data_IF_744016472509
#
_entry.id   IF_744016472509
#
_cell.length_a   1.000
_cell.length_b   1.000
_cell.length_c   1.000
_cell.angle_alpha   90.00
_cell.angle_beta   90.00
_cell.angle_gamma   90.00
#
_symmetry.space_group_name_H-M   'P 1'
#
loop_
_entity.id
_entity.type
_entity.pdbx_description
1 polymer ?
#
# COMPACT_ATOMS: atom_id res chain seq x y z
N UNK A 1 7.27 22.80 31.78
CA UNK A 1 6.97 21.71 30.37
C UNK A 1 5.68 20.36 30.20
N UNK A 2 5.41 20.42 31.59
CA UNK A 2 4.82 18.83 31.87
C UNK A 2 3.42 19.21 31.26
N UNK A 3 3.12 20.17 31.37
CA UNK A 3 1.54 20.66 30.62
C UNK A 3 1.21 20.34 29.57
N UNK A 4 1.59 20.52 28.51
CA UNK A 4 1.71 20.73 27.43
C UNK A 4 1.41 19.14 26.42
N UNK A 5 2.15 18.38 27.44
CA UNK A 5 1.73 16.48 26.73
C UNK A 5 0.41 16.27 26.85
N UNK A 6 -0.35 16.56 28.39
CA UNK A 6 -1.44 16.13 28.89
C UNK A 6 -2.63 16.82 27.66
N UNK A 7 -2.70 17.59 26.79
CA UNK A 7 -3.36 18.42 25.99
C UNK A 7 -3.39 17.52 24.57
N UNK A 8 -2.06 17.13 24.28
CA UNK A 8 -1.98 16.44 22.71
C UNK A 8 -2.31 15.06 23.08
N UNK A 9 -2.41 14.16 24.28
CA UNK A 9 -2.78 12.81 24.39
C UNK A 9 -4.35 13.18 24.33
N UNK A 10 -5.25 14.08 24.77
CA UNK A 10 -6.90 14.32 24.31
C UNK A 10 -7.51 14.05 22.99
N UNK A 11 -6.45 15.00 22.44
CA UNK A 11 -6.70 15.35 20.72
C UNK A 11 -6.58 14.45 20.14
N UNK A 12 -5.88 13.27 20.44
CA UNK A 12 -5.08 12.08 19.75
C UNK A 12 -6.37 10.72 19.90
N UNK A 13 -6.82 10.88 20.30
CA UNK A 13 -7.88 10.02 21.42
C UNK A 13 -9.44 9.71 20.18
N UNK A 14 -9.65 11.43 19.53
CA UNK A 14 -10.91 11.51 18.29
C UNK A 14 -10.60 11.47 16.53
N UNK A 15 -9.43 10.97 16.80
CA UNK A 15 -8.75 11.04 14.99
C UNK A 15 -8.03 9.74 14.31
N UNK A 16 -7.64 9.04 15.72
CA UNK A 16 -6.82 7.79 15.11
C UNK A 16 -7.75 6.39 15.07
N UNK A 17 -8.24 6.27 13.80
CA UNK A 17 -8.82 4.44 13.68
C UNK A 17 -8.46 3.42 14.18
N UNK A 18 -7.60 3.59 15.73
CA UNK A 18 -7.77 1.97 16.39
C UNK A 18 -8.59 2.34 17.52
N UNK A 19 -9.58 1.59 17.22
CA UNK A 19 -10.37 1.06 18.30
C UNK A 19 -10.14 0.43 19.73
N UNK A 20 -10.26 0.98 20.51
CA UNK A 20 -10.14 0.11 21.63
C UNK A 20 -11.09 -1.05 22.23
N UNK A 21 -10.52 -2.03 22.71
CA UNK A 21 -11.55 -3.42 23.22
C UNK A 21 -11.25 -3.25 24.12
N UNK A 22 -12.25 -4.21 25.37
CA UNK A 22 -12.07 -4.36 26.32
C UNK A 22 -11.68 -6.03 26.35
N UNK A 23 -9.96 -6.04 26.97
CA UNK A 23 -9.80 -7.15 27.12
C UNK A 23 -9.44 -7.78 28.56
N UNK A 24 -9.40 -8.86 29.15
CA UNK A 24 -9.34 -9.59 30.14
C UNK A 24 -8.11 -9.73 30.23
N UNK A 25 -6.71 -9.69 30.89
CA UNK A 25 -5.60 -10.19 31.00
C UNK A 25 -5.48 -11.41 31.91
N UNK A 26 -4.95 -12.38 31.87
CA UNK A 26 -4.74 -13.25 32.61
C UNK A 26 -2.95 -13.16 33.17
N UNK A 27 -2.32 -12.05 33.27
CA UNK A 27 -1.24 -11.85 34.28
C UNK A 27 -1.17 -10.76 34.63
N UNK A 28 -0.43 -10.47 35.55
CA UNK A 28 -0.38 -9.16 36.59
C UNK A 28 0.88 -8.13 36.21
N UNK A 29 0.83 -7.10 35.40
CA UNK A 29 2.18 -6.69 34.81
C UNK A 29 2.20 -4.80 35.61
N UNK A 30 2.99 -4.33 35.81
CA UNK A 30 3.36 -2.82 35.93
C UNK A 30 3.07 -1.94 35.59
N UNK A 31 2.74 -0.57 35.38
CA UNK A 31 2.03 -0.13 34.24
C UNK A 31 3.20 0.38 33.37
N UNK A 32 3.44 -0.03 32.76
CA UNK A 32 3.88 0.43 31.38
C UNK A 32 3.77 1.39 30.26
N UNK A 33 4.42 1.65 30.38
CA UNK A 33 4.04 3.30 28.51
C UNK A 33 3.80 2.47 27.26
N UNK A 34 3.14 2.71 26.43
CA UNK A 34 3.01 2.27 25.26
C UNK A 34 2.94 3.48 24.38
N UNK A 35 3.69 3.57 23.45
CA UNK A 35 4.06 4.56 22.25
C UNK A 35 2.35 5.25 21.65
N UNK A 36 1.09 3.95 21.62
CA UNK A 36 -0.05 3.86 21.14
C UNK A 36 -1.46 4.14 21.68
N UNK A 37 -1.13 3.60 23.01
CA UNK A 37 -2.11 3.41 24.34
C UNK A 37 -1.96 3.92 25.18
N UNK A 38 -0.75 4.87 25.52
CA UNK A 38 -0.28 5.65 26.88
C UNK A 38 0.38 4.82 27.55
N UNK A 39 -0.25 5.34 28.89
CA UNK A 39 -0.25 3.91 30.43
C UNK A 39 -0.72 2.87 30.57
N UNK A 40 -0.73 1.41 30.54
CA UNK A 40 -1.79 0.78 30.67
C UNK A 40 -0.97 -0.25 31.99
N UNK A 41 -1.99 -0.44 32.76
CA UNK A 41 -1.58 -1.07 33.85
C UNK A 41 -2.24 -2.82 33.63
N UNK A 42 -1.85 -3.62 33.68
CA UNK A 42 -2.63 -4.88 33.88
C UNK A 42 -2.86 -5.63 34.69
N UNK A 43 -3.93 -6.08 35.19
CA UNK A 43 -4.08 -6.64 36.54
C UNK A 43 -5.48 -7.78 36.08
N UNK A 44 -4.64 -9.06 36.53
CA UNK A 44 -5.34 -10.16 36.39
C UNK A 44 -7.13 -10.61 36.29
N UNK A 45 -7.65 -10.58 35.56
CA UNK A 45 -8.73 -10.75 36.03
C UNK A 45 -9.66 -9.61 35.59
N UNK A 46 -9.00 -8.53 35.53
CA UNK A 46 -10.09 -6.84 35.38
C UNK A 46 -10.02 -6.08 33.77
N UNK A 47 -10.89 -6.28 33.64
CA UNK A 47 -11.11 -5.93 31.94
C UNK A 47 -10.28 -4.38 32.05
N UNK A 48 -9.67 -4.57 30.90
CA UNK A 48 -8.76 -3.44 30.60
C UNK A 48 -8.68 -2.63 28.95
N UNK A 49 -9.06 -1.44 28.70
CA UNK A 49 -9.46 -1.36 27.42
C UNK A 49 -7.90 -0.95 26.99
N UNK A 50 -6.98 -1.90 25.81
CA UNK A 50 -6.60 -2.06 24.95
C UNK A 50 -6.99 -1.50 23.49
N UNK A 51 -5.78 -1.26 22.58
CA UNK A 51 -6.03 -1.64 21.29
C UNK A 51 -6.23 -2.47 21.03
N UNK A 52 -6.98 -3.19 19.55
CA UNK A 52 -7.46 -4.35 19.14
C UNK A 52 -6.35 -5.10 18.76
N UNK A 53 -5.27 -4.38 17.87
CA UNK A 53 -3.95 -4.88 17.46
C UNK A 53 -3.18 -5.69 18.18
N UNK A 54 -3.24 -4.48 19.92
CA UNK A 54 -2.63 -5.42 20.93
C UNK A 54 -3.30 -6.27 21.41
N UNK A 55 -4.55 -6.29 21.78
CA UNK A 55 -5.45 -7.95 22.06
C UNK A 55 -5.23 -8.77 21.46
N UNK A 56 -4.95 -8.52 19.84
CA UNK A 56 -4.60 -9.63 19.10
C UNK A 56 -3.21 -10.33 19.55
N UNK A 57 -2.44 -9.42 20.06
CA UNK A 57 -0.87 -10.19 20.03
C UNK A 57 -1.10 -10.72 21.33
N UNK A 58 -1.78 -10.21 22.55
CA UNK A 58 -1.86 -11.10 23.97
C UNK A 58 -2.68 -12.01 23.31
N UNK A 59 -3.71 -12.00 22.85
CA UNK A 59 -4.29 -13.80 22.35
C UNK A 59 -3.25 -14.75 21.88
N UNK A 60 -2.66 -14.57 21.03
CA UNK A 60 -1.61 -15.43 20.10
C UNK A 60 -0.62 -15.69 21.41
N UNK A 61 -0.36 -15.34 22.33
CA UNK A 61 0.31 -15.03 23.59
C UNK A 61 -0.35 -15.96 24.54
N UNK A 62 -1.60 -16.33 24.57
CA UNK A 62 -2.57 -16.93 25.53
C UNK A 62 -2.61 -16.23 26.64
N UNK A 63 -2.39 -14.88 27.18
CA UNK A 63 -2.36 -14.04 28.10
C UNK A 63 -3.80 -13.11 28.28
N UNK A 64 -5.14 -13.87 27.58
CA UNK A 64 -6.24 -13.19 28.11
C UNK A 64 -7.32 -13.83 27.00
N UNK A 65 -8.53 -12.87 27.46
CA UNK A 65 -9.21 -12.84 26.63
C UNK A 65 -10.20 -11.91 26.49
N UNK A 66 -11.03 -11.63 25.07
CA UNK A 66 -11.40 -10.60 24.78
C UNK A 66 -13.12 -10.60 25.49
N UNK A 67 -13.41 -9.10 25.27
CA UNK A 67 -14.88 -9.28 25.72
C UNK A 67 -15.48 -8.63 25.14
N UNK A 68 -16.56 -9.40 24.17
CA UNK A 68 -17.33 -8.95 22.68
C UNK A 68 -17.74 -8.00 23.15
N UNK A 69 -18.02 -6.24 22.37
CA UNK A 69 -18.85 -5.78 22.17
C UNK A 69 -20.28 -5.99 21.90
N UNK A 70 -21.05 -4.94 22.59
CA UNK A 70 -22.16 -5.04 22.91
C UNK A 70 -23.34 -5.30 21.37
N UNK A 71 -23.05 -4.70 20.70
CA UNK A 71 -23.14 -4.57 19.50
C UNK A 71 -22.98 -5.75 18.44
N UNK A 72 -21.81 -6.69 18.98
CA UNK A 72 -21.81 -8.00 18.10
C UNK A 72 -22.38 -9.46 18.75
N UNK A 73 -23.51 -9.11 18.80
CA UNK A 73 -24.60 -10.13 19.43
C UNK A 73 -25.43 -10.65 18.56
N UNK A 74 -26.27 -11.46 18.37
CA UNK A 74 -27.19 -12.23 16.77
C UNK A 74 -28.39 -11.13 17.07
N UNK A 75 -28.81 -11.14 17.76
CA UNK A 75 -30.06 -10.11 17.56
C UNK A 75 -29.78 -8.68 17.49
N UNK A 76 -28.55 -8.02 18.32
CA UNK A 76 -28.53 -6.69 17.33
C UNK A 76 -28.35 -6.81 16.01
N UNK A 77 -27.39 -7.83 15.44
CA UNK A 77 -26.81 -7.73 13.71
C UNK A 77 -28.49 -7.67 13.16
N UNK A 78 -29.26 -8.73 13.65
CA UNK A 78 -30.54 -9.10 13.18
C UNK A 78 -31.31 -7.91 12.92
N UNK A 79 -31.09 -6.69 14.40
CA UNK A 79 -31.74 -5.58 14.10
C UNK A 79 -31.23 -4.73 13.19
N UNK A 80 -30.11 -4.43 12.65
CA UNK A 80 -29.31 -3.63 11.44
C UNK A 80 -30.16 -4.22 10.37
N UNK A 81 -29.33 -5.97 10.42
CA UNK A 81 -30.54 -6.59 8.95
C UNK A 81 -31.86 -5.99 8.32
N UNK A 82 -33.08 -6.07 9.66
CA UNK A 82 -34.12 -5.51 9.37
C UNK A 82 -34.17 -3.86 9.05
N UNK A 83 -33.08 -3.32 9.82
CA UNK A 83 -32.98 -1.85 9.54
C UNK A 83 -32.63 -1.36 8.57
N UNK A 84 -31.84 -2.31 7.58
CA UNK A 84 -31.58 -1.92 6.75
C UNK A 84 -32.24 -2.61 5.59
N UNK A 85 -33.15 -3.44 5.92
CA UNK A 85 -34.42 -3.82 4.72
C UNK A 85 -35.22 -2.43 4.25
N UNK A 86 -35.57 -1.88 5.65
CA UNK A 86 -37.06 -1.09 6.20
C UNK A 86 -36.59 0.42 5.01
N UNK A 87 -34.88 0.78 5.26
CA UNK A 87 -34.59 2.17 4.78
C UNK A 87 -34.13 2.35 3.43
N UNK A 88 -34.94 2.87 2.63
CA UNK A 88 -34.23 2.99 1.32
C UNK A 88 -32.24 3.58 1.15
N UNK A 89 -32.06 4.44 2.40
CA UNK A 89 -30.89 4.90 2.18
C UNK A 89 -30.06 3.47 3.15
N UNK A 90 -28.60 3.78 3.27
CA UNK A 90 -27.76 2.97 4.14
C UNK A 90 -28.23 3.61 5.60
N UNK A 91 -28.54 2.73 6.96
CA UNK A 91 -28.71 2.59 8.23
C UNK A 91 -27.03 3.01 8.97
N UNK A 92 -27.16 3.58 9.83
CA UNK A 92 -25.89 4.16 10.47
C UNK A 92 -25.23 3.00 11.26
N UNK A 93 -24.32 2.75 11.02
CA UNK A 93 -23.68 1.39 11.57
C UNK A 93 -22.62 1.71 13.15
N UNK A 94 -22.34 0.87 13.55
CA UNK A 94 -21.23 1.43 14.32
C UNK A 94 -20.30 1.37 13.22
N UNK A 95 -18.79 2.83 14.03
CA UNK A 95 -17.73 2.71 13.22
C UNK A 95 -16.84 1.69 13.28
N UNK A 96 -16.41 1.17 11.62
CA UNK A 96 -15.39 0.33 11.40
C UNK A 96 -15.70 -1.62 12.04
N UNK A 97 -17.09 -1.63 11.54
CA UNK A 97 -18.46 -2.65 12.40
C UNK A 97 -17.64 -3.98 11.49
N UNK A 98 -17.55 -3.84 10.33
CA UNK A 98 -16.78 -4.80 9.13
C UNK A 98 -15.59 -5.30 9.98
N UNK A 99 -14.93 -4.70 9.92
CA UNK A 99 -12.94 -4.53 10.10
C UNK A 99 -12.94 -4.84 11.55
N UNK A 100 -13.56 -4.62 12.35
CA UNK A 100 -13.78 -5.31 13.41
C UNK A 100 -14.38 -6.34 13.79
N UNK A 101 -15.67 -6.64 13.24
CA UNK A 101 -16.05 -7.91 13.62
C UNK A 101 -15.20 -9.32 12.55
N UNK A 102 -15.17 -8.86 11.22
CA UNK A 102 -13.68 -10.14 10.69
C UNK A 102 -12.65 -10.18 11.85
N UNK A 103 -11.79 -9.15 12.13
CA UNK A 103 -10.90 -9.27 13.20
C UNK A 103 -11.05 -10.34 14.72
N UNK A 104 -12.39 -9.95 15.32
CA UNK A 104 -12.64 -10.92 15.90
C UNK A 104 -13.36 -12.07 16.01
N UNK A 105 -14.04 -12.03 14.82
CA UNK A 105 -14.22 -13.62 14.23
C UNK A 105 -12.88 -14.51 14.33
N UNK A 106 -11.98 -13.66 13.20
CA UNK A 106 -10.99 -14.78 13.02
C UNK A 106 -9.43 -15.26 14.05
N UNK A 107 -9.59 -14.00 15.29
CA UNK A 107 -8.65 -14.17 15.95
C UNK A 107 -9.31 -14.62 17.20
N UNK A 108 -10.20 -14.18 18.22
CA UNK A 108 -11.12 -14.56 18.96
C UNK A 108 -12.12 -15.34 18.72
N UNK A 109 -11.96 -16.61 18.11
CA UNK A 109 -13.54 -17.71 18.09
C UNK A 109 -13.32 -18.41 18.79
N UNK A 110 -12.60 -18.63 20.51
CA UNK A 110 -13.20 -19.37 21.70
C UNK A 110 -13.73 -18.33 22.90
N UNK A 111 -13.86 -17.03 21.99
CA UNK A 111 -14.49 -16.01 23.48
C UNK A 111 -15.66 -15.65 23.10
N UNK A 112 -16.09 -15.68 21.58
CA UNK A 112 -17.65 -15.15 21.46
C UNK A 112 -18.17 -16.34 21.26
N UNK A 113 -19.38 -16.30 21.61
CA UNK A 113 -20.88 -17.05 21.65
C UNK A 113 -21.57 -17.16 20.14
N UNK A 114 -21.72 -18.39 19.88
CA UNK A 114 -22.58 -18.33 18.61
C UNK A 114 -21.61 -17.73 17.02
N UNK A 115 -20.40 -17.90 16.91
CA UNK A 115 -20.21 -17.29 16.47
C UNK A 115 -20.44 -17.48 14.82
N UNK A 116 -20.91 -18.64 13.95
CA UNK A 116 -21.11 -19.23 13.14
C UNK A 116 -22.19 -18.63 12.61
N UNK A 117 -23.64 -18.43 13.41
CA UNK A 117 -24.31 -17.94 12.82
C UNK A 117 -24.54 -16.00 12.79
N UNK A 118 -23.52 -15.41 13.94
CA UNK A 118 -22.94 -14.32 13.39
C UNK A 118 -22.32 -14.18 12.36
N UNK A 119 -21.52 -15.19 11.97
CA UNK A 119 -20.51 -15.05 10.40
C UNK A 119 -21.75 -14.77 9.36
N UNK A 120 -22.63 -15.81 9.28
CA UNK A 120 -23.90 -15.88 8.17
C UNK A 120 -24.90 -14.71 8.44
N UNK A 121 -24.83 -14.05 9.44
CA UNK A 121 -25.98 -12.61 9.22
C UNK A 121 -24.83 -11.51 9.17
N UNK A 122 -23.56 -11.11 9.30
CA UNK A 122 -22.50 -10.34 8.85
C UNK A 122 -22.54 -10.32 7.49
N UNK A 123 -22.17 -11.58 7.27
CA UNK A 123 -22.29 -11.63 5.25
C UNK A 123 -23.98 -11.74 4.66
N UNK A 124 -24.77 -11.90 5.66
CA UNK A 124 -25.96 -11.29 4.83
C UNK A 124 -26.32 -9.39 5.14
N UNK A 125 -26.20 -8.87 5.82
CA UNK A 125 -25.69 -7.72 6.11
C UNK A 125 -24.64 -6.93 5.07
N UNK A 126 -23.50 -7.58 4.59
CA UNK A 126 -22.45 -7.39 3.82
C UNK A 126 -23.72 -7.12 2.00
N UNK A 127 -23.61 -8.44 2.10
CA UNK A 127 -24.45 -8.33 0.77
C UNK A 127 -25.93 -7.83 0.55
N UNK A 128 -26.66 -7.47 1.54
CA UNK A 128 -27.42 -6.32 1.54
C UNK A 128 -27.10 -4.85 1.23
N UNK A 129 -26.42 -4.70 2.14
CA UNK A 129 -25.35 -2.65 1.82
C UNK A 129 -25.10 -3.12 0.56
N UNK A 130 -24.04 -3.97 0.16
CA UNK A 130 -23.50 -3.90 -1.53
C UNK A 130 -24.28 -4.26 -2.49
N UNK A 131 -25.20 -4.93 -2.55
CA UNK A 131 -26.92 -4.88 -3.32
C UNK A 131 -27.40 -3.55 -3.42
N UNK A 132 -27.50 -2.39 -2.60
CA UNK A 132 -27.84 -1.25 -2.49
C UNK A 132 -26.78 -0.40 -3.07
N UNK A 133 -25.71 -0.63 -3.08
CA UNK A 133 -24.45 0.33 -3.45
C UNK A 133 -24.75 0.09 -4.77
N UNK A 134 -24.05 -1.07 -5.64
CA UNK A 134 -24.29 -1.31 -6.54
C UNK A 134 -25.56 -0.30 -7.30
N UNK A 135 -26.80 -0.84 -7.15
CA UNK A 135 -28.09 -0.15 -7.47
C UNK A 135 -27.86 1.42 -7.36
N UNK A 136 -27.09 1.68 -6.60
CA UNK A 136 -27.21 3.60 -6.25
C UNK A 136 -25.74 3.91 -7.10
N UNK A 137 -25.02 3.05 -7.53
CA UNK A 137 -23.66 3.57 -8.38
C UNK A 137 -23.96 2.98 -9.69
N UNK A 138 -25.24 2.01 -10.20
CA UNK A 138 -25.53 1.61 -11.67
C UNK A 138 -26.07 3.61 -12.52
N UNK A 139 -27.34 3.85 -10.98
CA UNK A 139 -27.99 5.23 -11.10
C UNK A 139 -26.62 6.40 -11.22
N UNK A 140 -25.88 6.09 -10.40
CA UNK A 140 -24.98 7.57 -10.50
C UNK A 140 -24.14 7.07 -12.13
N UNK A 141 -23.74 6.36 -12.57
CA UNK A 141 -23.30 6.34 -13.83
C UNK A 141 -24.10 6.70 -14.71
N UNK A 142 -25.69 6.29 -15.02
CA UNK A 142 -26.31 6.80 -16.08
C UNK A 142 -27.07 8.08 -15.76
N UNK A 143 -26.44 9.03 -14.96
CA UNK A 143 -26.97 10.36 -14.82
C UNK A 143 -26.07 11.24 -15.95
N UNK A 144 -26.53 11.76 -16.49
CA UNK A 144 -25.69 12.46 -17.70
C UNK A 144 -25.45 13.89 -17.28
N UNK A 145 -25.91 14.42 -16.32
CA UNK A 145 -25.89 16.14 -15.94
C UNK A 145 -25.28 16.52 -14.65
N UNK A 146 -25.18 15.57 -14.12
CA UNK A 146 -24.67 15.68 -12.21
C UNK A 146 -23.11 14.92 -11.86
N UNK A 147 -22.60 15.75 -11.21
CA UNK A 147 -21.42 15.14 -11.00
C UNK A 147 -21.13 14.48 -9.69
N UNK A 148 -21.89 14.89 -9.15
CA UNK A 148 -21.92 14.35 -7.38
C UNK A 148 -23.21 13.47 -6.79
N UNK A 149 -22.12 12.65 -6.18
CA UNK A 149 -23.38 11.80 -5.39
C UNK A 149 -23.30 12.10 -3.96
N UNK A 150 -24.51 11.83 -3.04
CA UNK A 150 -23.89 11.85 -1.87
C UNK A 150 -24.70 10.48 -1.48
N UNK A 151 -23.58 9.93 -0.21
CA UNK A 151 -23.99 8.77 -0.18
C UNK A 151 -23.22 8.63 1.68
N UNK A 152 -24.87 9.28 2.18
CA UNK A 152 -24.83 8.79 3.87
C UNK A 152 -24.33 7.81 4.26
N UNK A 153 -23.61 7.54 5.37
CA UNK A 153 -23.67 6.10 6.18
C UNK A 153 -22.74 5.41 5.79
N UNK A 154 -22.29 5.54 4.63
CA UNK A 154 -21.05 4.48 3.71
C UNK A 154 -20.19 3.93 4.92
N UNK A 155 -20.03 2.78 5.21
CA UNK A 155 -18.55 2.37 6.33
C UNK A 155 -17.55 2.81 5.56
N UNK A 156 -16.31 2.96 5.85
CA UNK A 156 -14.82 3.07 5.35
C UNK A 156 -14.49 1.98 4.83
N UNK A 157 -14.57 0.38 5.20
CA UNK A 157 -14.43 -0.93 4.42
C UNK A 157 -15.52 -1.04 3.30
N UNK A 158 -16.40 -0.26 3.07
CA UNK A 158 -17.26 -0.56 1.88
C UNK A 158 -16.70 0.97 1.20
N UNK A 159 -16.37 1.61 1.43
CA UNK A 159 -16.05 2.90 0.69
C UNK A 159 -14.18 2.52 -0.36
N UNK A 160 -13.54 1.83 0.50
CA UNK A 160 -12.58 1.07 0.03
C UNK A 160 -12.87 0.00 -0.39
N UNK A 161 -13.38 -0.63 -0.71
CA UNK A 161 -14.33 -2.00 -1.73
C UNK A 161 -14.42 -1.48 -2.93
N UNK A 162 -15.57 0.08 -2.40
CA UNK A 162 -16.01 0.62 -4.42
C UNK A 162 -15.24 1.77 -4.94
N UNK A 163 -14.15 2.05 -4.31
CA UNK A 163 -13.56 3.56 -4.58
C UNK A 163 -12.41 3.11 -5.97
N UNK A 164 -12.28 1.97 -5.95
CA UNK A 164 -11.51 1.47 -7.21
C UNK A 164 -12.34 1.36 -8.51
N UNK A 165 -13.35 0.79 -8.17
CA UNK A 165 -14.97 0.42 -9.54
C UNK A 165 -14.89 1.77 -10.09
N UNK A 166 -15.35 2.71 -8.59
CA UNK A 166 -16.27 4.33 -9.34
C UNK A 166 -14.68 4.55 -10.42
N UNK A 167 -13.77 4.63 -9.48
CA UNK A 167 -12.41 5.83 -10.35
C UNK A 167 -12.36 5.05 -11.70
N UNK A 168 -12.41 4.13 -11.47
CA UNK A 168 -11.92 3.36 -13.08
C UNK A 168 -13.15 3.34 -14.13
N UNK A 169 -14.75 3.09 -13.69
CA UNK A 169 -15.52 3.55 -14.26
C UNK A 169 -16.28 4.71 -14.90
N UNK A 170 -15.57 6.09 -13.80
CA UNK A 170 -15.82 7.52 -14.54
C UNK A 170 -14.51 7.99 -15.22
N UNK A 171 -13.65 7.40 -15.02
CA UNK A 171 -12.38 7.31 -16.22
C UNK A 171 -12.63 7.03 -17.41
N UNK A 172 -13.26 5.82 -17.74
CA UNK A 172 -13.79 5.06 -18.87
C UNK A 172 -15.13 6.44 -19.43
N UNK A 173 -15.90 6.35 -18.00
CA UNK A 173 -17.26 7.14 -19.33
C UNK A 173 -16.51 8.48 -19.72
N UNK A 174 -15.42 9.19 -19.24
CA UNK A 174 -15.09 10.39 -19.60
C UNK A 174 -14.27 10.39 -20.42
N UNK A 175 -13.75 9.46 -20.89
CA UNK A 175 -12.69 8.71 -21.83
C UNK A 175 -13.71 8.97 -23.32
N UNK A 176 -14.91 8.27 -22.93
CA UNK A 176 -16.18 7.84 -23.90
C UNK A 176 -16.66 9.35 -24.17
N UNK A 177 -17.35 10.37 -22.90
CA UNK A 177 -17.87 11.41 -23.36
C UNK A 177 -17.00 12.43 -24.39
N UNK A 178 -15.94 12.38 -23.32
CA UNK A 178 -14.40 13.03 -24.55
C UNK A 178 -14.40 12.89 -26.13
N UNK A 179 -14.30 12.02 -26.30
CA UNK A 179 -14.26 11.06 -28.05
C UNK A 179 -15.88 11.48 -28.32
N UNK A 180 -16.92 11.18 -28.12
CA UNK A 180 -18.47 11.69 -28.53
C UNK A 180 -18.35 13.43 -28.23
N UNK A 181 -17.74 13.63 -28.04
CA UNK A 181 -17.88 15.49 -27.91
C UNK A 181 -16.84 15.68 -28.87
N UNK A 182 -15.84 15.40 -29.02
CA UNK A 182 -14.75 15.60 -29.87
C UNK A 182 -15.33 15.15 -31.78
N UNK A 183 -15.67 14.33 -31.72
CA UNK A 183 -16.91 13.57 -32.87
C UNK A 183 -17.98 14.43 -33.15
N UNK A 184 -18.55 14.60 -32.21
CA UNK A 184 -19.54 16.09 -32.37
C UNK A 184 -18.68 17.20 -32.98
N UNK A 185 -17.71 17.47 -32.49
CA UNK A 185 -16.93 18.32 -33.45
C UNK A 185 -16.55 18.43 -34.41
N UNK A 186 -15.93 17.10 -34.98
CA UNK A 186 -15.43 16.55 -36.15
C UNK A 186 -16.20 16.21 -36.73
N UNK A 187 -17.88 16.18 -36.88
CA UNK A 187 -18.53 16.26 -38.29
C UNK A 187 -19.24 17.58 -38.73
N UNK A 188 -18.24 18.56 -38.10
CA UNK A 188 -18.21 19.56 -38.27
C UNK A 188 -17.04 20.28 -39.17
N UNK A 189 -15.94 19.31 -39.65
CA UNK A 189 -14.73 19.63 -40.63
C UNK A 189 -14.94 18.92 -41.76
N UNK A 190 -14.85 19.30 -42.84
CA UNK A 190 -14.55 18.73 -44.06
C UNK A 190 -13.69 17.42 -43.84
N UNK A 191 -14.02 16.08 -44.35
CA UNK A 191 -13.15 15.28 -44.66
C UNK A 191 -12.47 15.09 -45.33
N UNK A 192 -11.15 15.98 -45.38
CA UNK A 192 -9.90 15.30 -46.19
C UNK A 192 -9.42 13.54 -46.33
N UNK A 193 -9.90 13.18 -47.61
CA UNK A 193 -9.67 11.91 -47.94
C UNK A 193 -7.62 11.51 -47.96
N UNK A 194 -7.35 10.90 -46.34
CA UNK A 194 -6.16 10.93 -46.59
C UNK A 194 -5.76 9.30 -47.10
N UNK A 195 -5.05 8.85 -47.82
CA UNK A 195 -4.48 7.06 -48.15
C UNK A 195 -4.37 6.32 -47.24
N UNK A 196 -5.19 5.56 -46.96
CA UNK A 196 -5.06 4.34 -45.56
C UNK A 196 -4.02 4.18 -44.92
N UNK A 197 -3.73 4.31 -43.52
CA UNK A 197 -2.93 3.61 -42.54
C UNK A 197 -3.80 2.50 -41.94
N UNK A 198 -3.32 1.19 -42.30
CA UNK A 198 -4.48 0.37 -41.58
C UNK A 198 -3.70 0.21 -39.99
N UNK A 199 -4.79 1.47 -39.26
CA UNK A 199 -5.16 1.11 -37.73
C UNK A 199 -5.99 -0.42 -37.42
N UNK A 200 -5.70 -0.84 -36.48
CA UNK A 200 -6.30 -2.14 -36.02
C UNK A 200 -6.92 -2.08 -34.69
N UNK A 201 -8.44 -0.86 -35.16
CA UNK A 201 -8.82 -0.72 -33.94
C UNK A 201 -9.78 -1.50 -33.09
N UNK A 202 -9.52 -2.33 -32.35
CA UNK A 202 -10.63 -3.41 -31.78
C UNK A 202 -11.42 -2.33 -30.76
N UNK A 203 -12.99 -2.14 -31.80
CA UNK A 203 -13.84 -2.00 -31.16
C UNK A 203 -15.05 -2.27 -31.31
N UNK A 204 -16.01 -2.56 -30.12
CA UNK A 204 -16.74 -3.40 -29.97
C UNK A 204 -18.19 -3.01 -30.74
N UNK A 205 -18.31 -3.75 -31.85
CA UNK A 205 -19.40 -4.05 -32.68
C UNK A 205 -20.54 -4.81 -32.37
N UNK A 206 -21.48 -4.31 -31.50
CA UNK A 206 -22.86 -5.15 -30.60
C UNK A 206 -23.78 -5.39 -32.05
N UNK A 207 -23.20 -6.27 -33.20
CA UNK A 207 -24.01 -6.42 -34.28
C UNK A 207 -23.93 -7.99 -35.23
N UNK A 208 -22.81 -8.55 -34.00
CA UNK A 208 -22.52 -10.26 -34.92
C UNK A 208 -22.24 -11.20 -33.78
N UNK A 209 -23.17 -12.31 -34.42
CA UNK A 209 -23.42 -13.96 -33.48
C UNK A 209 -22.17 -14.56 -33.50
N UNK A 210 -21.04 -14.39 -33.12
CA UNK A 210 -19.70 -14.97 -33.74
C UNK A 210 -18.82 -14.90 -31.73
N UNK A 211 -19.30 -16.22 -31.84
CA UNK A 211 -18.76 -16.57 -30.34
C UNK A 211 -16.79 -15.80 -30.13
N UNK A 212 -16.69 -15.77 -30.79
CA UNK A 212 -14.93 -15.74 -30.98
C UNK A 212 -14.96 -14.25 -30.42
N UNK A 213 -15.95 -13.41 -30.33
CA UNK A 213 -15.55 -12.32 -29.73
C UNK A 213 -15.30 -12.54 -28.27
N UNK A 214 -16.31 -13.39 -27.90
CA UNK A 214 -16.48 -13.44 -26.38
C UNK A 214 -15.21 -14.07 -25.47
N UNK A 215 -14.42 -14.63 -26.72
CA UNK A 215 -13.14 -15.49 -26.07
C UNK A 215 -12.06 -14.08 -26.39
N UNK A 216 -12.12 -13.04 -26.61
CA UNK A 216 -11.58 -11.53 -27.19
C UNK A 216 -11.69 -10.77 -25.88
N UNK A 217 -12.76 -10.24 -25.35
CA UNK A 217 -13.09 -10.06 -24.33
C UNK A 217 -12.63 -10.26 -23.09
N UNK A 218 -12.67 -11.79 -22.90
CA UNK A 218 -12.51 -12.53 -21.37
C UNK A 218 -10.60 -12.42 -21.53
N UNK A 219 -10.04 -12.86 -22.14
CA UNK A 219 -8.85 -12.38 -22.04
C UNK A 219 -7.97 -11.30 -22.55
N UNK A 220 -9.24 -10.18 -22.66
CA UNK A 220 -8.62 -8.66 -23.05
C UNK A 220 -8.31 -8.68 -21.72
N UNK A 221 -8.82 -8.70 -20.30
CA UNK A 221 -8.00 -7.91 -18.82
C UNK A 221 -7.11 -8.67 -18.69
N UNK A 222 -6.61 -9.94 -19.43
CA UNK A 222 -5.14 -9.90 -19.10
C UNK A 222 -4.08 -9.61 -19.91
N UNK A 223 -4.53 -9.08 -20.76
CA UNK A 223 -3.73 -8.22 -21.98
C UNK A 223 -2.44 -7.27 -21.64
N UNK A 224 -3.02 -6.47 -20.13
CA UNK A 224 -2.19 -5.44 -19.79
C UNK A 224 -1.04 -6.24 -19.10
N UNK A 225 -1.00 -7.27 -18.57
CA UNK A 225 0.00 -7.74 -17.86
C UNK A 225 0.96 -8.19 -18.50
N UNK A 226 0.76 -8.73 -20.46
CA UNK A 226 1.81 -9.01 -20.99
C UNK A 226 2.49 -8.29 -21.78
N UNK A 227 1.85 -7.33 -21.98
CA UNK A 227 2.17 -6.12 -22.87
C UNK A 227 3.30 -5.12 -22.10
N UNK A 228 2.97 -5.12 -20.27
CA UNK A 228 3.74 -4.49 -19.28
C UNK A 228 5.03 -5.13 -19.57
N UNK A 229 5.03 -6.67 -19.23
CA UNK A 229 6.15 -7.45 -19.45
C UNK A 229 6.81 -7.25 -20.75
N UNK A 230 6.81 -7.20 -21.90
CA UNK A 230 6.73 -7.13 -23.61
C UNK A 230 7.85 -5.46 -23.49
N UNK A 231 6.89 -4.86 -22.86
CA UNK A 231 7.51 -3.37 -23.03
C UNK A 231 8.90 -3.14 -21.85
N UNK A 232 8.95 -3.51 -20.59
CA UNK A 232 10.00 -3.53 -19.56
C UNK A 232 11.14 -4.58 -20.19
N UNK A 233 10.78 -5.37 -20.83
CA UNK A 233 11.71 -6.53 -21.72
C UNK A 233 12.28 -5.77 -22.83
N UNK A 234 11.64 -4.76 -23.35
CA UNK A 234 12.41 -4.11 -24.39
C UNK A 234 13.23 -2.86 -24.07
N UNK A 235 12.59 -2.15 -22.88
CA UNK A 235 13.35 -1.26 -22.05
C UNK A 235 14.74 -1.73 -21.54
N UNK A 236 14.86 -2.88 -20.97
CA UNK A 236 15.88 -3.16 -20.65
C UNK A 236 17.02 -3.79 -21.43
N UNK A 237 16.72 -4.41 -22.35
CA UNK A 237 17.52 -4.59 -23.80
C UNK A 237 18.01 -3.41 -24.47
N UNK A 238 17.18 -2.81 -24.52
CA UNK A 238 17.28 -1.25 -25.31
C UNK A 238 18.24 -0.25 -24.81
N UNK A 239 17.81 0.14 -23.41
CA UNK A 239 18.35 1.03 -22.64
C UNK A 239 19.27 0.65 -21.52
N UNK A 240 18.89 -0.17 -20.85
CA UNK A 240 19.80 -0.50 -20.12
C UNK A 240 21.39 -1.50 -20.56
N UNK A 241 21.12 -2.27 -21.32
CA UNK A 241 22.23 -2.35 -21.83
C UNK A 241 23.12 -1.51 -22.49
N UNK A 242 22.68 -0.34 -23.56
CA UNK A 242 23.68 0.41 -24.12
C UNK A 242 24.44 1.11 -22.96
N UNK A 243 23.47 1.36 -22.14
CA UNK A 243 23.81 2.24 -20.58
C UNK A 243 25.33 1.98 -19.74
N UNK A 244 24.54 0.59 -19.91
CA UNK A 244 25.81 -0.02 -18.86
C UNK A 244 27.11 -0.34 -19.58
N UNK A 245 27.44 -0.82 -21.10
CA UNK A 245 28.13 -0.79 -21.59
C UNK A 245 29.08 0.68 -22.16
N UNK A 246 28.01 2.18 -22.34
CA UNK A 246 28.53 3.21 -22.42
C UNK A 246 29.14 3.59 -20.84
N UNK A 247 28.93 3.11 -20.07
CA UNK A 247 29.17 3.59 -18.48
C UNK A 247 30.26 2.73 -18.08
N UNK A 248 30.66 1.00 -18.60
CA UNK A 248 31.91 0.51 -18.39
C UNK A 248 32.73 0.85 -19.21
N UNK A 249 32.35 1.22 -20.65
CA UNK A 249 33.63 2.26 -21.82
C UNK A 249 34.14 3.65 -21.10
N UNK A 250 33.00 4.38 -20.82
CA UNK A 250 33.80 5.24 -19.67
C UNK A 250 34.64 5.73 -19.23
N UNK A 251 34.48 4.19 -18.11
CA UNK A 251 34.71 3.94 -16.68
C UNK A 251 36.82 2.91 -17.34
N UNK A 252 36.54 2.51 -18.20
CA UNK A 252 37.85 1.86 -18.83
C UNK A 252 38.24 3.23 -19.02
N UNK A 253 38.19 4.02 -19.84
CA UNK A 253 38.93 5.42 -20.53
C UNK A 253 39.20 5.99 -19.60
N UNK A 254 38.62 6.46 -18.81
CA UNK A 254 38.80 7.04 -17.36
C UNK A 254 39.58 6.08 -16.54
N UNK A 255 39.98 5.19 -16.45
CA UNK A 255 41.21 4.35 -15.70
C UNK A 255 42.17 4.07 -16.74
N UNK A 256 42.42 3.87 -17.72
CA UNK A 256 43.14 4.08 -18.66
C UNK A 256 44.00 5.54 -18.18
N UNK A 257 43.40 6.16 -18.46
CA UNK A 257 43.78 7.86 -18.47
C UNK A 257 44.58 8.08 -17.39
N UNK A 258 43.55 7.60 -16.17
CA UNK A 258 44.24 8.04 -14.45
C UNK A 258 45.65 6.94 -14.63
N UNK A 259 45.85 5.78 -15.44
CA UNK A 259 47.24 4.74 -15.43
C UNK A 259 48.46 5.94 -16.06
N UNK A 260 47.72 6.57 -16.55
CA UNK A 260 49.07 7.37 -17.49
C UNK A 260 49.36 8.25 -16.54
N UNK A 261 49.04 9.31 -15.78
CA UNK A 261 49.54 10.15 -14.67
C UNK A 261 50.51 9.69 -14.12
N UNK A 262 51.86 10.53 -13.63
CA UNK A 262 52.58 9.97 -12.78
C UNK A 262 52.02 9.79 -10.83
N UNK A 263 52.72 9.53 -10.59
CA UNK A 263 52.51 9.47 -9.15
C UNK A 263 52.31 10.81 -8.72
N UNK A 264 51.03 11.02 -7.77
CA UNK A 264 51.29 12.29 -6.97
C UNK A 264 52.63 12.31 -6.61
N UNK A 265 53.28 13.12 -6.13
CA UNK A 265 54.33 13.78 -4.77
C UNK A 265 53.88 13.26 -3.18
N UNK A 266 54.26 12.70 -2.70
CA UNK A 266 53.72 12.52 -1.26
C UNK A 266 54.20 13.80 -0.74
N UNK A 267 53.15 14.48 0.31
CA UNK A 267 52.87 16.24 0.55
C UNK A 267 52.26 15.38 1.80
N UNK A 268 53.49 15.19 3.05
CA UNK A 268 53.59 15.14 4.75
C UNK A 268 52.43 16.54 5.08
N UNK A 269 51.33 16.04 5.72
CA UNK A 269 49.89 16.68 6.48
C UNK A 269 50.31 16.48 8.15
N UNK A 270 50.34 17.28 9.09
CA UNK A 270 50.53 17.11 10.21
C UNK A 270 49.04 16.16 10.71
N UNK A 271 48.19 16.91 9.90
CA UNK A 271 46.95 15.66 10.10
C UNK A 271 47.02 14.61 9.25
N UNK A 272 47.24 14.30 8.67
CA UNK A 272 47.28 12.60 7.79
C UNK A 272 47.58 11.78 8.69
N UNK A 273 47.01 10.76 8.65
CA UNK A 273 47.46 9.22 9.76
C UNK A 273 47.25 9.57 10.99
N UNK A 274 46.93 10.62 11.77
CA UNK A 274 46.86 10.94 13.03
C UNK A 274 45.36 9.92 13.80
N UNK A 275 45.71 8.36 14.32
CA UNK A 275 45.04 7.94 15.02
C UNK A 275 44.91 7.33 16.39
N UNK A 276 44.29 7.45 16.52
CA UNK A 276 44.01 6.98 18.48
C UNK A 276 43.80 5.34 18.59
N UNK A 277 43.60 4.56 17.35
CA UNK A 277 43.88 3.18 17.92
C UNK A 277 44.09 2.30 16.12
N UNK A 278 44.91 1.91 16.25
CA UNK A 278 45.52 1.25 15.16
C UNK A 278 44.45 0.46 14.23
N UNK A 279 44.46 0.24 13.05
CA UNK A 279 43.58 -0.83 12.02
C UNK A 279 43.57 -1.82 12.78
N UNK A 280 41.96 -2.83 13.07
CA UNK A 280 41.45 -3.87 13.34
C UNK A 280 42.05 -5.19 12.59
N UNK A 281 42.73 -5.18 11.25
CA UNK A 281 42.96 -5.92 10.82
C UNK A 281 44.85 -5.92 9.81
N UNK A 282 45.47 -6.58 9.63
CA UNK A 282 46.53 -6.86 9.51
C UNK A 282 47.71 -6.18 10.18
N UNK A 283 48.34 -5.27 9.69
CA UNK A 283 50.04 -4.57 10.88
C UNK A 283 48.85 -3.39 11.29
N UNK A 284 47.81 -3.30 11.58
CA UNK A 284 47.19 -2.05 11.92
C UNK A 284 47.51 -0.70 11.34
N UNK A 285 48.73 -0.66 10.72
CA UNK A 285 48.87 0.39 9.39
C UNK A 285 48.03 0.58 8.31
N UNK A 286 47.86 -0.64 7.99
CA UNK A 286 47.26 -0.36 6.20
C UNK A 286 46.02 -0.75 6.53
N UNK A 287 44.53 0.38 5.91
CA UNK A 287 43.75 -0.23 5.84
C UNK A 287 43.30 -1.45 4.74
N UNK A 288 42.43 -2.22 4.86
CA UNK A 288 41.96 -2.93 3.99
C UNK A 288 41.74 -3.08 2.40
N UNK A 289 42.01 -1.61 2.46
CA UNK A 289 41.89 -1.66 0.80
C UNK A 289 43.25 -0.86 0.52
N UNK A 290 44.33 -1.42 1.30
CA UNK A 290 45.39 -0.45 1.23
C UNK A 290 46.00 -1.31 -0.32
N UNK A 291 46.46 -0.51 -0.94
CA UNK A 291 47.19 -0.58 -2.35
C UNK A 291 49.07 0.08 -2.35
N UNK A 292 49.89 -1.51 -2.16
CA UNK A 292 51.16 -0.63 -1.70
C UNK A 292 51.64 -0.15 -2.69
N UNK A 293 51.51 -0.07 -4.19
CA UNK A 293 51.94 0.89 -4.76
C UNK A 293 51.24 2.05 -5.39
N UNK A 294 50.57 2.56 -4.74
CA UNK A 294 49.61 3.60 -4.39
C UNK A 294 49.89 4.73 -3.50
N UNK A 295 49.55 3.96 -2.37
CA UNK A 295 49.41 4.69 -0.74
C UNK A 295 50.52 4.55 0.09
N UNK A 296 50.82 5.86 0.65
CA UNK A 296 51.82 5.69 1.63
C UNK A 296 51.75 5.51 2.66
N UNK A 297 52.52 5.08 2.85
CA UNK A 297 52.90 4.55 4.78
C UNK A 297 53.80 5.01 5.83
N UNK A 298 53.05 5.95 6.95
CA UNK A 298 54.28 6.56 7.88
C UNK A 298 55.45 5.19 8.01
N UNK A 299 56.75 5.93 7.51
CA UNK A 299 58.04 5.32 8.44
C UNK A 299 58.34 4.53 7.24
N UNK A 300 57.19 4.00 6.71
CA UNK A 300 57.84 3.03 5.37
C UNK A 300 58.18 3.65 3.80
N UNK A 301 57.03 4.34 3.71
CA UNK A 301 56.92 5.34 2.25
C UNK A 301 56.26 4.43 1.38
N UNK A 302 56.87 4.53 0.30
CA UNK A 302 55.48 3.53 -1.00
C UNK A 302 56.06 2.02 -0.65
N UNK A 303 55.44 1.35 -0.67
CA UNK A 303 56.22 0.01 -0.42
C UNK A 303 56.32 -0.74 -1.53
N UNK A 304 55.80 -0.34 -2.59
CA UNK A 304 56.40 -0.80 -4.28
C UNK A 304 56.19 0.00 -5.21
N UNK A 305 57.37 -0.20 -6.26
CA UNK A 305 57.26 0.59 -7.49
C UNK A 305 55.89 0.33 -8.14
N UNK A 306 55.33 1.39 -9.29
CA UNK A 306 54.24 1.02 -9.84
C UNK A 306 54.84 0.33 -10.68
N UNK A 307 54.22 -0.93 -11.18
CA UNK A 307 54.46 -1.85 -12.50
C UNK A 307 53.46 -1.12 -13.51
N UNK A 308 53.98 -0.32 -14.16
CA UNK A 308 53.16 0.02 -15.92
C UNK A 308 52.83 -1.12 -16.69
#
# INVERSE_FOLDING_TARGET
QILLQRRSSKHLKDETTVRFVLFVPNFSAEEEEFCSAGLVKFEAGLPVEIPIWMASILKARSKGYIVAPNWLNAPSIEQFIQAEKKQFTFTKLPDNFFCISLILINKFKNDIENIDTIKILIQDLWDKRLSKMRSSLIKFFVQENISHVRINNITLFESCYVGPIIFTGSKNLDAIKKIMTASRALSLVPKVRGYNSVRQSSGMNYGSWNFDNHKKTLFGTLKPAENVWKTYRKIFYVLSVPTLLLGAYIAWKDHSDHLSHKRKDYVEYDFLNVRKSPFPFGDGNHTLFHNPSEQWVPGVGYEKERSH
#
